data_IF_589915832928
#
_entry.id   IF_589915832928
#
_cell.length_a   1.000
_cell.length_b   1.000
_cell.length_c   1.000
_cell.angle_alpha   90.00
_cell.angle_beta   90.00
_cell.angle_gamma   90.00
#
_symmetry.space_group_name_H-M   'P 1'
#
loop_
_entity.id
_entity.type
_entity.pdbx_description
1 polymer ?
#
# COMPACT_ATOMS: atom_id res chain seq x y z
N UNK A 1 13.52 -5.22 18.29
CA UNK A 1 14.29 -5.41 19.56
C UNK A 1 15.58 -4.60 19.49
N UNK A 2 16.01 -3.54 18.78
CA UNK A 2 16.98 -3.04 20.08
C UNK A 2 16.37 -2.29 21.14
N UNK A 3 14.90 -1.81 21.33
CA UNK A 3 14.30 -1.20 22.49
C UNK A 3 14.35 -2.23 23.63
N UNK A 4 13.59 -3.94 22.99
CA UNK A 4 14.16 -5.48 23.91
C UNK A 4 15.16 -5.30 24.39
N UNK A 5 15.91 -5.69 23.85
CA UNK A 5 17.68 -5.34 24.56
C UNK A 5 18.04 -4.63 25.23
N UNK A 6 17.03 -3.14 24.78
CA UNK A 6 17.16 -1.94 26.11
C UNK A 6 16.69 -2.24 27.35
N UNK A 7 15.79 -2.49 27.29
CA UNK A 7 14.91 -2.47 28.13
C UNK A 7 14.98 -4.25 29.40
N UNK A 8 15.83 -4.82 28.48
CA UNK A 8 16.64 -6.28 29.09
C UNK A 8 17.46 -5.93 30.11
N UNK A 9 17.97 -4.69 29.76
CA UNK A 9 19.25 -4.61 30.29
C UNK A 9 18.82 -3.86 31.09
N UNK A 10 18.17 -2.87 31.14
CA UNK A 10 17.59 -1.75 32.12
C UNK A 10 16.92 -2.45 33.49
N UNK A 11 15.69 -3.29 32.92
CA UNK A 11 14.70 -3.74 34.03
C UNK A 11 14.59 -5.52 33.96
N UNK A 12 15.01 -6.12 33.64
CA UNK A 12 15.47 -7.19 33.62
C UNK A 12 14.52 -8.01 32.14
N UNK A 13 14.77 -9.13 31.87
CA UNK A 13 14.23 -10.03 30.85
C UNK A 13 12.77 -10.20 31.02
N UNK A 14 12.40 -10.66 32.19
CA UNK A 14 10.57 -10.34 32.44
C UNK A 14 9.92 -9.45 32.09
N UNK A 15 10.78 -8.53 32.61
CA UNK A 15 9.43 -6.93 32.04
C UNK A 15 9.86 -6.52 30.91
N UNK A 16 11.15 -6.82 30.50
CA UNK A 16 11.17 -6.55 28.80
C UNK A 16 9.82 -7.42 28.05
N UNK A 17 9.95 -9.01 28.34
CA UNK A 17 9.36 -9.82 27.76
C UNK A 17 7.53 -9.58 28.01
N UNK A 18 7.20 -8.77 29.15
CA UNK A 18 6.15 -8.42 29.01
C UNK A 18 5.46 -7.25 28.45
N UNK A 19 6.27 -6.26 28.57
CA UNK A 19 6.50 -5.03 27.42
C UNK A 19 6.20 -5.58 26.24
N UNK A 20 7.08 -6.15 25.63
CA UNK A 20 7.68 -6.51 24.36
C UNK A 20 5.39 -7.37 23.88
N UNK A 21 5.16 -8.18 24.40
CA UNK A 21 3.64 -8.42 24.64
C UNK A 21 2.02 -7.74 24.14
N UNK A 22 2.76 -7.03 25.56
CA UNK A 22 2.13 -5.90 25.55
C UNK A 22 2.12 -4.56 24.13
N UNK A 23 3.25 -4.46 23.74
CA UNK A 23 3.32 -3.87 22.55
C UNK A 23 2.76 -4.46 21.02
N UNK A 24 2.57 -5.80 21.03
CA UNK A 24 2.42 -6.68 20.52
C UNK A 24 0.82 -6.55 20.31
N UNK A 25 0.09 -6.52 21.36
CA UNK A 25 -1.31 -6.69 21.75
C UNK A 25 -1.88 -5.08 21.09
N UNK A 26 -0.76 -3.81 21.17
CA UNK A 26 -1.39 -2.58 20.87
C UNK A 26 -0.85 -2.70 19.46
N UNK A 27 -1.12 -4.08 18.83
CA UNK A 27 -0.59 -3.40 17.31
C UNK A 27 0.53 -2.58 16.92
N UNK A 28 1.50 -2.70 17.27
CA UNK A 28 2.98 -2.12 17.09
C UNK A 28 3.64 -2.53 15.98
N UNK A 29 3.56 -3.95 15.43
CA UNK A 29 3.95 -4.14 14.64
C UNK A 29 3.23 -3.83 13.28
N UNK A 30 2.26 -3.91 13.65
CA UNK A 30 1.11 -3.19 12.53
C UNK A 30 1.37 -1.55 12.11
N UNK A 31 1.35 -1.15 13.05
CA UNK A 31 1.68 -0.15 13.26
C UNK A 31 2.92 1.05 12.32
N UNK A 32 3.74 0.17 12.79
CA UNK A 32 5.15 0.28 12.42
C UNK A 32 5.73 0.32 11.22
N UNK A 33 5.24 -1.11 10.77
CA UNK A 33 4.73 -1.56 9.18
C UNK A 33 4.37 -0.05 8.57
N UNK A 34 3.07 0.12 8.71
CA UNK A 34 2.45 0.85 7.66
C UNK A 34 3.41 2.05 8.07
N UNK A 35 3.54 2.58 9.12
CA UNK A 35 4.30 4.02 9.75
C UNK A 35 5.39 4.20 8.44
N UNK A 36 6.60 3.22 8.56
CA UNK A 36 7.58 3.14 7.45
C UNK A 36 7.17 3.08 5.86
N UNK A 37 6.07 2.47 5.82
CA UNK A 37 5.55 2.01 4.31
C UNK A 37 5.28 4.01 4.28
N UNK A 38 4.66 4.31 4.42
CA UNK A 38 4.32 6.28 4.68
C UNK A 38 5.68 6.75 4.44
N UNK A 39 6.40 6.71 5.13
CA UNK A 39 7.84 7.54 5.51
C UNK A 39 8.77 7.07 3.68
N UNK A 40 8.60 6.00 3.52
CA UNK A 40 9.56 5.33 2.52
C UNK A 40 8.73 5.69 1.07
N UNK A 41 7.23 6.00 0.91
CA UNK A 41 6.91 6.40 -0.29
C UNK A 41 6.73 7.74 -0.24
N UNK A 42 6.58 8.82 0.16
CA UNK A 42 6.96 10.18 0.48
C UNK A 42 8.70 10.58 0.34
N UNK A 43 8.95 9.66 0.75
CA UNK A 43 11.10 10.21 0.72
C UNK A 43 11.79 9.78 -0.49
N UNK A 44 10.58 8.55 -1.41
CA UNK A 44 10.73 8.32 -2.39
C UNK A 44 10.70 9.34 -3.25
N UNK A 45 9.17 9.53 -3.21
CA UNK A 45 8.75 10.75 -4.33
C UNK A 45 9.45 12.13 -4.16
N UNK A 46 9.27 12.34 -2.83
CA UNK A 46 10.81 13.84 -3.04
C UNK A 46 12.06 13.67 -3.58
N UNK A 47 12.43 12.30 -3.21
CA UNK A 47 13.78 12.21 -3.88
C UNK A 47 13.26 12.10 -5.56
N UNK A 48 12.72 11.64 -6.08
CA UNK A 48 12.28 11.29 -7.56
C UNK A 48 11.89 12.63 -8.14
N UNK A 49 11.20 12.97 -7.69
CA UNK A 49 10.36 14.36 -8.67
C UNK A 49 10.52 15.46 -7.68
N UNK A 50 11.13 15.45 -6.30
CA UNK A 50 11.08 17.03 -5.31
C UNK A 50 9.89 17.12 -5.52
N UNK A 51 9.58 18.11 -4.31
CA UNK A 51 8.37 18.87 -3.73
C UNK A 51 8.41 18.45 -2.16
N UNK A 52 7.78 18.94 -1.46
CA UNK A 52 7.15 18.20 -0.07
C UNK A 52 6.09 19.31 0.19
N UNK A 53 4.59 18.67 0.57
CA UNK A 53 3.65 18.87 1.04
C UNK A 53 3.03 18.87 2.63
N UNK A 54 3.50 20.30 3.29
CA UNK A 54 3.14 20.13 4.29
C UNK A 54 1.88 19.82 4.94
N UNK A 55 1.97 18.48 5.92
CA UNK A 55 0.47 18.10 6.41
C UNK A 55 0.02 18.41 7.93
N UNK A 56 -0.53 19.29 8.27
CA UNK A 56 -1.32 19.70 9.39
C UNK A 56 -1.24 18.37 10.27
N UNK A 57 -0.45 18.21 11.28
CA UNK A 57 -1.10 17.04 11.92
C UNK A 57 -1.72 18.18 13.50
N UNK A 58 -2.94 17.80 12.95
CA UNK A 58 -4.01 18.36 13.90
C UNK A 58 -3.75 18.31 15.14
N UNK A 59 -3.99 19.64 16.29
CA UNK A 59 -3.50 19.75 17.50
C UNK A 59 -5.40 19.17 18.28
N UNK A 60 -5.62 18.22 19.10
CA UNK A 60 -6.79 17.84 19.16
C UNK A 60 -7.18 16.77 19.96
N UNK A 61 -7.46 16.66 21.04
CA UNK A 61 -8.05 15.59 21.53
C UNK A 61 -9.31 14.96 21.07
N UNK A 62 -9.48 14.47 20.15
CA UNK A 62 -10.58 13.69 19.71
C UNK A 62 -10.21 12.42 19.02
N UNK A 63 -10.95 11.05 19.13
CA UNK A 63 -10.94 10.32 18.40
C UNK A 63 -11.60 10.35 16.85
N UNK A 64 -11.19 11.26 15.89
CA UNK A 64 -11.48 11.40 14.86
C UNK A 64 -11.99 10.15 14.06
N UNK A 65 -13.01 10.17 13.70
CA UNK A 65 -13.57 9.18 12.63
C UNK A 65 -12.42 9.41 11.20
N UNK A 66 -12.30 9.13 10.41
CA UNK A 66 -11.96 9.01 9.44
C UNK A 66 -12.37 8.39 8.58
N UNK A 67 -13.22 9.64 7.17
CA UNK A 67 -14.04 8.89 6.22
C UNK A 67 -13.19 7.90 5.20
N UNK A 68 -13.66 7.02 4.59
CA UNK A 68 -13.67 5.90 3.60
C UNK A 68 -12.59 7.07 2.38
N UNK A 69 -13.44 7.92 2.16
CA UNK A 69 -12.38 8.77 0.72
C UNK A 69 -11.48 9.34 1.50
N UNK A 70 -11.24 9.87 2.43
CA UNK A 70 -9.98 10.75 2.78
C UNK A 70 -9.08 9.32 3.50
N UNK A 71 -9.68 8.03 3.89
CA UNK A 71 -8.43 6.89 3.70
C UNK A 71 -7.84 6.68 2.53
N UNK A 72 -8.91 6.89 1.46
CA UNK A 72 -8.52 6.34 0.31
C UNK A 72 -7.21 7.40 -0.37
N UNK A 73 -7.58 8.44 -0.31
CA UNK A 73 -6.88 10.12 -1.13
C UNK A 73 -5.86 9.84 0.05
N UNK A 74 -5.30 9.38 1.40
CA UNK A 74 -3.95 9.39 2.01
C UNK A 74 -3.37 8.37 1.40
N UNK A 75 -3.84 7.18 1.15
CA UNK A 75 -3.37 5.92 1.57
C UNK A 75 -3.08 4.80 0.18
N UNK A 76 -3.80 5.26 -0.87
CA UNK A 76 -4.27 4.95 -2.20
C UNK A 76 -2.92 4.65 -2.94
N UNK A 77 -1.93 5.75 -3.23
CA UNK A 77 -0.58 5.27 -3.93
C UNK A 77 0.06 4.99 -2.93
N UNK A 78 0.48 4.72 -1.26
CA UNK A 78 1.27 4.62 -0.65
C UNK A 78 1.20 3.03 -0.01
N UNK A 79 0.00 2.90 -0.06
CA UNK A 79 -0.38 1.27 0.48
C UNK A 79 -1.29 0.38 -0.35
N UNK A 80 -1.94 1.32 -0.48
CA UNK A 80 -3.08 0.37 -1.37
C UNK A 80 -2.99 -0.34 -2.79
N UNK A 81 -2.67 0.48 -3.39
CA UNK A 81 -2.04 0.01 -4.65
C UNK A 81 -0.84 -1.04 -5.03
N UNK A 82 0.25 -0.52 -3.51
CA UNK A 82 1.32 -1.57 -3.29
C UNK A 82 0.62 -2.82 -2.82
N UNK A 83 0.21 -2.88 -1.92
CA UNK A 83 -1.00 -4.10 -1.23
C UNK A 83 -1.47 -4.84 -2.16
N UNK A 84 -2.40 -4.16 -3.18
CA UNK A 84 -2.87 -5.12 -3.92
C UNK A 84 -1.75 -5.86 -4.81
N UNK A 85 -0.83 -4.96 -5.25
CA UNK A 85 0.32 -5.30 -6.49
C UNK A 85 0.98 -6.74 -5.89
N UNK A 86 1.46 -6.53 -4.31
CA UNK A 86 2.23 -7.72 -3.53
C UNK A 86 1.04 -8.78 -3.55
N UNK A 87 -0.14 -8.91 -3.33
CA UNK A 87 -0.89 -9.84 -2.90
C UNK A 87 -1.32 -10.51 -4.29
N UNK A 88 -1.28 -10.03 -5.31
CA UNK A 88 -1.28 -10.58 -6.73
C UNK A 88 -0.39 -11.32 -6.72
N UNK A 89 1.10 -10.73 -6.72
CA UNK A 89 2.00 -11.51 -7.16
C UNK A 89 2.66 -12.57 -5.84
N UNK A 90 1.86 -12.45 -4.58
CA UNK A 90 1.67 -13.69 -3.95
C UNK A 90 0.79 -14.89 -4.21
N UNK A 91 0.02 -14.45 -4.33
CA UNK A 91 -0.88 -15.48 -5.14
C UNK A 91 -0.49 -16.17 -6.35
N UNK A 92 -0.34 -15.53 -7.11
CA UNK A 92 0.52 -15.84 -8.36
C UNK A 92 1.99 -16.45 -8.36
N UNK A 93 2.61 -16.45 -7.50
CA UNK A 93 3.54 -17.24 -6.50
C UNK A 93 3.38 -18.37 -6.24
N UNK A 94 1.94 -18.52 -5.17
CA UNK A 94 1.28 -19.76 -4.60
C UNK A 94 0.95 -20.70 -5.82
N UNK A 95 0.31 -20.20 -6.70
CA UNK A 95 -0.56 -20.99 -7.53
C UNK A 95 0.59 -21.40 -8.60
N UNK A 96 1.74 -20.98 -9.21
CA UNK A 96 2.84 -21.19 -10.08
C UNK A 96 4.37 -22.23 -9.00
N UNK A 97 4.50 -21.92 -8.22
CA UNK A 97 5.85 -22.18 -7.07
C UNK A 97 5.38 -24.06 -6.93
N UNK A 98 4.46 -24.34 -7.02
CA UNK A 98 4.25 -25.70 -6.37
C UNK A 98 5.17 -26.48 -6.97
N UNK A 99 6.27 -26.49 -8.13
CA UNK A 99 6.68 -27.22 -7.92
C UNK A 99 8.04 -27.91 -7.60
N UNK A 100 8.77 -26.64 -6.72
CA UNK A 100 10.12 -26.96 -6.44
C UNK A 100 10.42 -26.66 -4.53
N UNK A 101 9.36 -26.43 -3.83
CA UNK A 101 9.49 -25.75 -2.52
C UNK A 101 8.45 -26.95 -1.85
N UNK A 102 8.53 -27.85 -0.62
CA UNK A 102 7.43 -27.98 -0.10
C UNK A 102 6.79 -26.77 1.08
N UNK A 103 5.58 -27.28 1.33
CA UNK A 103 4.72 -26.32 1.54
C UNK A 103 5.24 -25.36 3.27
N UNK A 104 6.21 -25.85 3.86
CA UNK A 104 6.47 -25.73 5.47
C UNK A 104 7.76 -24.40 4.54
N UNK A 105 8.40 -24.42 3.75
CA UNK A 105 9.37 -23.35 3.35
C UNK A 105 8.76 -21.87 2.10
N UNK A 106 7.23 -22.57 1.89
CA UNK A 106 6.82 -21.11 1.02
C UNK A 106 6.52 -20.41 1.93
N UNK A 107 5.62 -21.44 3.52
CA UNK A 107 5.01 -20.23 4.54
C UNK A 107 6.36 -19.31 5.55
N UNK A 108 7.52 -20.48 5.55
CA UNK A 108 8.18 -19.57 5.81
C UNK A 108 8.61 -17.96 5.16
N UNK A 109 8.60 -18.05 3.96
CA UNK A 109 8.86 -17.16 3.18
C UNK A 109 8.11 -16.09 2.63
N UNK A 110 6.93 -16.37 2.21
CA UNK A 110 5.81 -15.80 1.98
C UNK A 110 5.10 -14.89 3.53
N UNK A 111 5.24 -15.80 5.07
CA UNK A 111 4.12 -15.44 5.81
C UNK A 111 4.71 -13.67 6.21
N UNK A 112 5.50 -13.30 6.38
CA UNK A 112 6.22 -11.72 6.43
C UNK A 112 5.70 -11.18 5.66
N UNK A 113 5.57 -11.75 3.84
CA UNK A 113 4.96 -10.62 3.04
C UNK A 113 3.66 -10.57 3.29
N UNK A 114 3.35 -11.82 3.40
CA UNK A 114 1.24 -11.46 3.63
C UNK A 114 1.17 -10.84 4.76
N UNK A 115 1.76 -10.70 6.10
CA UNK A 115 1.65 -10.04 7.19
C UNK A 115 2.06 -8.20 6.53
N UNK A 116 2.92 -7.84 5.53
CA UNK A 116 2.86 -6.58 5.46
C UNK A 116 1.74 -6.52 4.35
N UNK A 117 1.28 -7.56 3.28
CA UNK A 117 -0.28 -6.84 2.68
C UNK A 117 -1.04 -6.61 3.36
N UNK A 118 -1.40 -7.40 4.49
CA UNK A 118 -2.29 -7.34 5.33
C UNK A 118 -2.42 -6.27 6.11
N UNK A 119 -0.95 -5.96 6.60
CA UNK A 119 -0.40 -4.05 7.25
C UNK A 119 -1.24 -3.13 6.51
N UNK A 120 -0.68 -2.96 5.15
CA UNK A 120 -0.89 -2.20 4.04
C UNK A 120 -2.53 -1.96 3.47
N UNK A 121 -2.97 -3.11 3.74
CA UNK A 121 -4.90 -2.70 3.34
C UNK A 121 -5.09 -2.53 4.77
N UNK A 122 -5.56 -3.12 5.60
CA UNK A 122 -6.19 -2.91 6.86
C UNK A 122 -6.09 -1.95 7.74
N UNK A 123 -4.59 -1.59 7.81
CA UNK A 123 -3.91 -0.60 8.95
C UNK A 123 -4.98 0.64 9.19
N UNK A 124 -5.20 1.42 8.54
CA UNK A 124 -5.89 2.78 8.11
C UNK A 124 -7.91 2.56 8.91
N UNK A 125 -7.80 1.15 8.96
CA UNK A 125 -9.21 0.68 8.87
C UNK A 125 -9.36 -0.06 10.47
N UNK A 126 -8.05 -0.47 11.12
CA UNK A 126 -7.69 -1.22 12.33
C UNK A 126 -7.60 -0.02 13.21
N UNK A 127 -7.18 0.84 12.90
CA UNK A 127 -6.97 2.22 13.89
C UNK A 127 -7.88 3.50 13.84
N UNK A 128 -8.85 2.81 12.98
CA UNK A 128 -10.24 4.11 13.16
C UNK A 128 -11.57 3.19 13.28
N UNK A 129 -11.59 2.67 15.16
CA UNK A 129 -12.51 1.85 15.31
C UNK A 129 -13.77 2.38 15.33
N UNK A 130 -14.06 3.78 14.69
CA UNK A 130 -15.34 4.15 14.86
C UNK A 130 -16.10 4.42 13.03
N UNK A 131 -15.16 3.91 12.65
CA UNK A 131 -15.33 3.65 11.07
C UNK A 131 -16.22 2.20 10.61
N UNK A 132 -16.31 1.82 12.07
CA UNK A 132 -17.15 0.08 11.84
C UNK A 132 -18.69 0.08 12.63
N UNK A 133 -19.53 1.54 12.75
CA UNK A 133 -20.33 1.76 13.27
C UNK A 133 -21.60 2.01 11.81
N UNK A 134 -22.41 1.40 12.01
CA UNK A 134 -23.17 0.98 10.58
C UNK A 134 -23.72 2.10 10.30
N UNK A 135 -24.14 3.51 10.75
CA UNK A 135 -24.40 4.43 10.93
C UNK A 135 -22.91 5.36 9.97
N UNK A 136 -22.40 5.16 10.41
CA UNK A 136 -20.92 6.06 9.40
C UNK A 136 -20.39 5.12 8.45
N UNK A 137 -20.95 3.60 8.08
CA UNK A 137 -20.34 3.27 7.08
C UNK A 137 -20.89 3.63 5.81
N UNK A 138 -22.43 3.64 6.20
CA UNK A 138 -23.24 4.03 5.03
C UNK A 138 -23.14 5.43 4.35
N UNK A 139 -22.58 6.33 5.72
CA UNK A 139 -22.60 7.81 5.29
C UNK A 139 -21.68 8.14 4.79
N UNK A 140 -20.88 7.42 5.15
CA UNK A 140 -19.13 7.30 4.71
C UNK A 140 -19.44 6.60 3.26
N UNK A 141 -20.21 5.54 2.73
CA UNK A 141 -20.61 4.83 1.48
C UNK A 141 -21.29 5.90 0.71
N UNK A 142 -21.88 6.74 0.89
CA UNK A 142 -22.46 7.80 -0.01
C UNK A 142 -21.81 8.72 0.20
N UNK A 143 -21.09 9.83 0.77
CA UNK A 143 -19.98 10.12 0.61
C UNK A 143 -19.11 9.82 -0.14
N UNK A 144 -18.41 8.81 -0.30
CA UNK A 144 -17.54 8.14 -1.24
C UNK A 144 -18.05 8.06 -2.49
N UNK A 145 -19.45 7.76 -2.67
CA UNK A 145 -19.88 7.75 -4.11
C UNK A 145 -20.70 9.06 -4.68
N UNK A 146 -20.47 9.76 -4.09
CA UNK A 146 -20.36 11.33 -4.39
C UNK A 146 -19.09 11.82 -4.92
N UNK A 147 -18.16 11.42 -3.82
CA UNK A 147 -16.97 12.03 -4.45
C UNK A 147 -15.99 11.67 -5.81
N UNK A 148 -16.97 10.07 -5.79
CA UNK A 148 -16.41 9.22 -7.30
C UNK A 148 -17.05 9.03 -8.44
N UNK A 149 -18.28 10.14 -8.35
CA UNK A 149 -19.10 9.66 -9.21
C UNK A 149 -18.96 11.42 -10.00
N UNK A 150 -18.78 12.18 -9.31
CA UNK A 150 -18.56 13.88 -9.57
C UNK A 150 -17.64 13.78 -9.98
N UNK A 151 -17.70 14.63 -11.58
CA UNK A 151 -16.27 15.15 -12.66
C UNK A 151 -15.77 16.09 -12.27
N UNK A 152 -14.15 16.12 -12.49
CA UNK A 152 -14.04 17.52 -11.63
C UNK A 152 -14.03 18.67 -12.67
N UNK A 153 -13.06 19.09 -13.08
CA UNK A 153 -12.56 20.20 -13.69
C UNK A 153 -12.43 21.31 -12.98
N UNK A 154 -12.25 22.79 -13.62
CA UNK A 154 -10.95 23.96 -13.45
C UNK A 154 -11.34 24.57 -11.49
N UNK A 155 -10.64 24.38 -10.89
CA UNK A 155 -11.14 24.98 -9.35
C UNK A 155 -11.98 23.81 -8.08
N UNK A 156 -11.85 22.87 -9.00
CA UNK A 156 -12.51 21.71 -8.10
C UNK A 156 -11.85 21.17 -6.95
N UNK A 157 -12.15 21.24 -5.99
CA UNK A 157 -11.10 20.46 -4.69
C UNK A 157 -11.14 19.24 -5.00
N UNK A 158 -9.66 18.22 -4.16
CA UNK A 158 -9.60 17.19 -4.66
C UNK A 158 -10.29 16.50 -3.46
N UNK A 159 -11.01 16.74 -2.45
CA UNK A 159 -11.79 16.57 -1.50
C UNK A 159 -13.37 16.38 -2.13
N UNK A 160 -13.86 16.82 -3.36
CA UNK A 160 -14.97 16.91 -3.55
C UNK A 160 -15.20 16.06 -4.86
N UNK A 161 -13.77 15.89 -5.85
CA UNK A 161 -13.82 15.40 -6.79
C UNK A 161 -12.83 14.04 -7.08
N UNK A 162 -13.26 13.18 -7.28
CA UNK A 162 -12.00 11.70 -7.45
C UNK A 162 -10.93 12.31 -8.73
N UNK A 163 -11.74 12.76 -9.86
CA UNK A 163 -10.76 13.24 -10.78
C UNK A 163 -9.68 14.29 -10.54
N UNK A 164 -10.39 15.26 -9.79
CA UNK A 164 -9.29 16.41 -9.40
C UNK A 164 -8.43 15.93 -8.22
N UNK A 165 -9.11 14.88 -7.66
CA UNK A 165 -7.74 14.32 -6.96
C UNK A 165 -6.60 13.54 -7.68
N UNK A 166 -6.93 12.74 -8.61
CA UNK A 166 -5.85 12.00 -9.30
C UNK A 166 -5.32 13.29 -10.15
N UNK A 167 -5.87 14.03 -10.66
CA UNK A 167 -4.78 15.37 -11.05
C UNK A 167 -3.79 16.00 -10.22
N UNK A 168 -4.58 16.02 -9.36
CA UNK A 168 -3.63 16.71 -8.02
C UNK A 168 -2.32 15.22 -7.59
N UNK A 169 -2.71 13.68 -7.71
CA UNK A 169 -2.08 13.08 -7.48
C UNK A 169 -0.86 12.97 -8.17
N UNK A 170 -0.80 12.88 -9.45
CA UNK A 170 -0.24 13.38 -10.83
C UNK A 170 0.47 14.13 -11.01
N UNK A 171 0.13 15.19 -10.18
CA UNK A 171 1.07 16.74 -10.43
C UNK A 171 2.53 16.47 -10.32
N UNK A 172 3.12 15.93 -9.44
CA UNK A 172 5.08 15.72 -9.60
C UNK A 172 5.46 15.51 -10.39
N UNK A 173 4.64 14.48 -11.30
CA UNK A 173 5.14 14.00 -12.69
C UNK A 173 5.39 14.99 -13.59
N UNK A 174 4.75 15.89 -13.64
CA UNK A 174 4.43 16.91 -14.91
C UNK A 174 6.02 17.92 -14.38
N UNK A 175 6.15 17.91 -13.22
CA UNK A 175 7.88 18.90 -12.50
C UNK A 175 8.86 18.42 -12.44
N UNK A 176 8.70 16.60 -12.62
CA UNK A 176 9.81 15.75 -12.64
C UNK A 176 10.52 16.07 -13.58
N UNK A 177 11.86 16.24 -13.20
CA UNK A 177 13.38 16.20 -14.25
C UNK A 177 13.17 14.92 -15.03
N UNK A 178 14.21 15.07 -16.03
CA UNK A 178 14.35 14.10 -16.86
C UNK A 178 14.62 12.55 -16.42
N UNK A 179 15.33 12.60 -15.67
CA UNK A 179 15.79 11.28 -14.85
C UNK A 179 14.81 10.94 -13.77
N UNK A 180 13.79 11.43 -13.50
CA UNK A 180 12.81 10.93 -12.54
C UNK A 180 11.95 9.93 -13.77
N UNK A 181 11.26 11.00 -14.23
CA UNK A 181 10.58 10.61 -15.17
C UNK A 181 11.06 9.10 -15.99
N UNK A 182 12.16 9.35 -16.56
CA UNK A 182 12.78 7.70 -16.89
C UNK A 182 12.61 6.78 -15.85
N UNK A 183 13.04 7.61 -14.57
CA UNK A 183 12.59 5.51 -13.81
C UNK A 183 11.21 5.64 -13.62
N UNK A 184 10.14 6.51 -13.52
CA UNK A 184 8.79 6.62 -13.43
C UNK A 184 8.50 5.31 -14.47
N UNK A 185 8.86 5.41 -15.89
CA UNK A 185 8.87 4.79 -17.00
C UNK A 185 9.04 3.18 -16.86
N UNK A 186 10.44 3.24 -16.09
CA UNK A 186 10.84 1.41 -16.15
C UNK A 186 9.99 1.03 -14.93
N UNK A 187 9.31 1.84 -13.67
CA UNK A 187 8.94 1.61 -13.14
C UNK A 187 7.34 0.96 -13.60
N UNK A 188 6.91 1.92 -14.01
CA UNK A 188 5.38 0.73 -14.58
C UNK A 188 5.73 0.02 -15.20
N UNK A 189 6.69 0.21 -16.29
CA UNK A 189 7.18 -1.22 -17.60
C UNK A 189 7.62 -2.46 -16.78
N UNK A 190 7.88 -2.43 -15.19
CA UNK A 190 7.90 -3.35 -14.38
C UNK A 190 6.72 -4.17 -14.45
N UNK A 191 5.76 -4.22 -14.44
CA UNK A 191 4.41 -5.02 -14.61
C UNK A 191 4.42 -5.98 -16.18
N UNK A 192 5.09 -5.37 -17.24
CA UNK A 192 5.19 -6.17 -18.60
C UNK A 192 6.14 -6.70 -18.51
N UNK A 193 7.20 -6.87 -17.99
CA UNK A 193 8.73 -7.77 -17.68
C UNK A 193 7.87 -8.63 -16.95
N UNK A 194 7.39 -8.78 -15.79
CA UNK A 194 6.96 -9.96 -14.99
C UNK A 194 6.18 -10.74 -15.94
N UNK A 195 5.13 -10.03 -16.35
CA UNK A 195 4.17 -10.93 -17.00
C UNK A 195 4.96 -11.81 -18.37
N UNK A 196 5.40 -10.97 -18.68
CA UNK A 196 6.76 -11.32 -20.00
C UNK A 196 7.51 -12.72 -19.26
N UNK A 197 7.99 -12.79 -17.96
CA UNK A 197 8.78 -13.38 -17.65
C UNK A 197 7.64 -14.49 -17.19
N UNK A 198 6.68 -14.51 -16.99
CA UNK A 198 5.70 -15.60 -16.20
C UNK A 198 4.97 -16.23 -17.58
N UNK A 199 5.04 -15.48 -18.88
CA UNK A 199 4.59 -16.33 -19.83
C UNK A 199 5.92 -16.83 -20.48
N UNK A 200 6.85 -16.82 -20.55
CA UNK A 200 8.23 -17.70 -20.93
C UNK A 200 8.32 -18.95 -20.12
N UNK A 201 8.46 -18.70 -18.94
CA UNK A 201 8.24 -19.59 -18.03
C UNK A 201 7.58 -20.86 -17.66
N UNK A 202 6.30 -19.93 -17.99
CA UNK A 202 5.40 -21.65 -17.84
C UNK A 202 4.94 -22.17 -19.39
N UNK A 203 5.64 -21.84 -20.33
CA UNK A 203 5.70 -22.66 -21.80
C UNK A 203 4.23 -22.85 -22.61
N UNK A 204 3.47 -21.72 -21.99
CA UNK A 204 1.99 -21.88 -22.39
C UNK A 204 1.70 -21.50 -24.04
N UNK A 205 2.74 -21.21 -24.66
CA UNK A 205 2.74 -20.65 -26.07
C UNK A 205 3.79 -21.99 -26.65
N UNK A 206 3.62 -23.39 -26.69
CA UNK A 206 4.27 -24.11 -27.23
C UNK A 206 4.24 -24.41 -29.05
N UNK A 207 3.29 -23.37 -29.32
CA UNK A 207 2.54 -23.91 -30.70
C UNK A 207 2.45 -22.19 -31.35
N UNK A 208 2.29 -21.05 -30.49
CA UNK A 208 2.39 -19.92 -31.13
C UNK A 208 3.33 -18.64 -30.26
N UNK A 209 4.32 -18.37 -30.81
CA UNK A 209 4.94 -16.99 -30.42
C UNK A 209 4.20 -15.93 -30.41
N UNK A 210 3.46 -15.50 -30.44
CA UNK A 210 2.73 -14.20 -30.51
C UNK A 210 2.89 -12.84 -29.76
N UNK A 211 3.22 -11.86 -29.47
CA UNK A 211 3.36 -11.23 -28.71
C UNK A 211 1.99 -10.61 -27.95
N UNK A 212 0.96 -11.05 -28.73
CA UNK A 212 -0.23 -10.40 -28.32
C UNK A 212 -0.71 -10.90 -27.03
N UNK A 213 -0.36 -12.25 -27.37
CA UNK A 213 -1.04 -13.40 -25.81
C UNK A 213 -0.39 -12.76 -24.37
N UNK A 214 0.61 -11.56 -24.43
CA UNK A 214 1.14 -11.42 -23.17
C UNK A 214 0.65 -10.04 -23.06
N UNK A 215 -1.03 -9.82 -23.61
CA UNK A 215 -1.41 -8.42 -22.94
C UNK A 215 -3.23 -8.93 -22.92
N UNK A 216 -3.45 -9.54 -22.17
CA UNK A 216 -4.94 -9.16 -21.03
C UNK A 216 -4.90 -8.63 -19.57
N UNK A 217 -4.09 -8.97 -18.98
CA UNK A 217 -4.60 -9.17 -17.48
C UNK A 217 -4.22 -7.65 -16.71
N UNK A 218 -3.71 -6.46 -16.86
CA UNK A 218 -3.61 -4.86 -16.51
C UNK A 218 -4.38 -3.88 -17.07
N UNK A 219 -5.34 -4.03 -17.76
CA UNK A 219 -5.89 -2.54 -18.25
C UNK A 219 -7.24 -2.75 -16.51
N UNK A 220 -6.80 -1.54 -15.43
CA UNK A 220 -7.09 -1.17 -14.89
C UNK A 220 -6.69 0.32 -14.37
#
# INVERSE_FOLDING_TARGET
>A
LPMMMEIGLERGFRTALSDFVLMQLQLASVFFTFSLGTKTHYYGRTLLHGGAEYRATGRGFVVFHAKFADNYRLYSRSHFVKGIELMILLVVYEIFGQSYRGAITYIFITVSMWFMVGTWLFAPFLFNPSGFEWQKIVDDWTDWNKWISNRGGIGVAPTKSWESWWEKEQEPLRYSGKRGTILEILLALRFFVYQYGLVYHLNITKHTRSVLVSCPLFSF
#
